data_IF_542089415258
#
_entry.id   IF_542089415258
#
_cell.length_a   1.000
_cell.length_b   1.000
_cell.length_c   1.000
_cell.angle_alpha   90.00
_cell.angle_beta   90.00
_cell.angle_gamma   90.00
#
_symmetry.space_group_name_H-M   'P 1'
#
loop_
_entity.id
_entity.type
_entity.pdbx_description
1 polymer ?
#
# COMPACT_ATOMS: atom_id res chain seq x y z
N UNK A 1 36.54 26.15 2.77
CA UNK A 1 36.86 25.07 4.42
C UNK A 1 35.48 24.46 4.82
N UNK A 2 35.10 23.26 3.99
CA UNK A 2 35.71 21.90 4.28
C UNK A 2 35.18 22.10 6.37
N UNK A 3 34.15 21.47 6.46
CA UNK A 3 34.14 19.68 6.24
C UNK A 3 32.76 18.95 6.49
N UNK A 4 32.49 17.80 6.01
CA UNK A 4 31.94 17.33 6.20
C UNK A 4 31.51 16.40 7.79
N UNK A 5 30.89 15.13 7.57
CA UNK A 5 29.90 14.44 8.06
C UNK A 5 29.26 14.59 9.17
N UNK A 6 28.09 13.88 9.32
CA UNK A 6 27.89 12.38 8.96
C UNK A 6 26.79 12.11 9.36
N UNK A 7 26.34 10.99 8.38
CA UNK A 7 24.97 10.49 8.68
C UNK A 7 24.49 10.17 9.76
N UNK A 8 23.12 9.62 9.92
CA UNK A 8 22.26 8.56 10.23
C UNK A 8 20.59 8.59 10.53
N UNK A 9 19.95 8.10 9.55
CA UNK A 9 18.57 7.91 9.20
C UNK A 9 18.63 6.32 10.05
N UNK A 10 17.95 6.86 10.99
CA UNK A 10 17.84 5.69 11.97
C UNK A 10 16.26 5.58 11.29
N UNK A 11 16.47 4.32 10.49
CA UNK A 11 15.04 3.42 9.95
C UNK A 11 14.35 2.54 11.08
N UNK A 12 12.93 3.32 11.73
CA UNK A 12 12.54 2.75 12.49
C UNK A 12 11.74 2.02 11.66
N UNK A 13 12.30 0.54 12.14
CA UNK A 13 11.56 -1.19 11.33
C UNK A 13 10.48 -1.05 12.80
N UNK A 14 9.35 -0.84 12.48
CA UNK A 14 8.29 -1.36 13.05
C UNK A 14 8.02 -2.74 12.66
N UNK A 15 8.45 -3.50 13.62
CA UNK A 15 8.00 -5.31 12.95
C UNK A 15 6.45 -5.23 13.18
N UNK A 16 5.55 -5.22 12.47
CA UNK A 16 4.23 -5.05 12.70
C UNK A 16 3.97 -6.69 13.27
N UNK A 17 3.20 -6.97 14.38
CA UNK A 17 2.75 -8.11 14.97
C UNK A 17 1.58 -8.19 14.08
N UNK A 18 1.88 -9.94 13.38
CA UNK A 18 0.59 -10.06 12.82
C UNK A 18 -0.80 -10.46 14.42
N UNK A 19 -1.76 -10.31 13.53
CA UNK A 19 -2.85 -10.42 14.48
C UNK A 19 -3.36 -11.58 14.58
N UNK A 20 -3.27 -11.90 15.56
CA UNK A 20 -3.59 -13.60 16.52
C UNK A 20 -4.76 -13.68 16.19
N UNK A 21 -5.01 -14.71 15.31
CA UNK A 21 -5.93 -15.28 15.60
C UNK A 21 -6.35 -16.53 16.02
N UNK A 22 -6.36 -16.48 16.75
CA UNK A 22 -6.54 -18.13 17.92
C UNK A 22 -8.25 -18.52 18.01
N UNK A 23 -8.42 -19.25 16.90
CA UNK A 23 -10.24 -19.83 17.01
C UNK A 23 -9.88 -21.21 17.44
N UNK A 24 -9.99 -20.83 18.93
CA UNK A 24 -10.04 -22.96 19.58
C UNK A 24 -11.39 -23.35 19.99
N UNK A 25 -11.76 -24.47 18.68
CA UNK A 25 -12.53 -25.57 19.69
C UNK A 25 -11.54 -26.50 20.06
N UNK A 26 -12.10 -26.56 21.51
CA UNK A 26 -11.47 -27.39 22.08
C UNK A 26 -11.56 -28.93 21.90
N UNK A 27 -10.87 -29.52 21.25
CA UNK A 27 -10.80 -31.46 21.75
C UNK A 27 -10.40 -31.37 22.39
N UNK A 28 -10.71 -32.28 23.60
CA UNK A 28 -9.68 -32.94 25.12
C UNK A 28 -8.83 -33.51 24.68
N UNK A 29 -7.61 -32.99 25.43
CA UNK A 29 -6.84 -33.86 25.39
C UNK A 29 -6.68 -33.87 26.52
N UNK A 30 -6.04 -35.21 27.02
CA UNK A 30 -5.84 -35.58 28.68
C UNK A 30 -4.00 -35.04 29.34
N UNK A 31 -3.87 -33.73 29.73
CA UNK A 31 -2.62 -33.39 29.94
C UNK A 31 -2.78 -33.37 31.24
N UNK A 32 -1.22 -33.33 32.53
CA UNK A 32 -1.77 -33.98 33.53
C UNK A 32 -1.91 -32.43 34.72
N UNK A 33 -2.69 -32.10 35.68
CA UNK A 33 -3.02 -30.93 36.12
C UNK A 33 -1.72 -30.00 36.38
N UNK A 34 -1.68 -28.94 35.61
CA UNK A 34 -0.73 -27.74 36.23
C UNK A 34 -1.37 -27.29 37.42
N UNK A 35 0.18 -27.04 38.00
CA UNK A 35 0.27 -26.60 39.36
C UNK A 35 -0.74 -25.02 39.53
N UNK A 36 -1.72 -24.91 40.78
CA UNK A 36 -2.23 -23.59 40.46
C UNK A 36 -0.59 -22.84 40.82
N UNK A 37 -1.42 -21.40 40.11
CA UNK A 37 -0.10 -20.52 40.47
C UNK A 37 -0.68 -19.73 41.48
N UNK A 38 -0.30 -20.09 42.61
CA UNK A 38 -0.84 -19.35 43.57
C UNK A 38 -0.31 -18.15 44.11
N UNK A 39 -0.93 -17.32 43.45
CA UNK A 39 -0.39 -15.36 43.65
C UNK A 39 -0.79 -15.06 44.98
N UNK A 40 0.31 -15.03 45.89
CA UNK A 40 0.25 -14.70 46.90
C UNK A 40 0.33 -13.43 47.23
N UNK A 41 -0.84 -12.52 47.54
CA UNK A 41 -0.59 -11.32 47.86
C UNK A 41 0.52 -11.37 49.66
N UNK A 42 1.57 -11.20 49.17
CA UNK A 42 2.39 -10.56 50.60
C UNK A 42 2.38 -9.59 51.04
N UNK A 43 1.06 -9.29 51.41
CA UNK A 43 1.22 -7.90 52.44
C UNK A 43 2.13 -7.69 53.68
N UNK A 44 3.42 -7.76 53.25
CA UNK A 44 4.70 -7.33 53.72
C UNK A 44 4.67 -5.42 53.90
N UNK A 45 4.14 -4.92 54.79
CA UNK A 45 4.56 -3.71 54.72
C UNK A 45 5.94 -3.12 54.87
N UNK A 46 6.73 -3.75 53.23
CA UNK A 46 7.75 -3.05 52.44
C UNK A 46 7.44 -1.71 52.06
N UNK A 47 8.23 -0.82 53.45
CA UNK A 47 8.13 0.53 52.60
C UNK A 47 9.32 0.90 51.83
N UNK A 48 9.64 -0.47 51.22
CA UNK A 48 10.68 -0.30 49.50
C UNK A 48 9.04 0.17 48.51
N UNK A 49 9.93 1.68 48.38
CA UNK A 49 9.24 2.52 47.37
C UNK A 49 9.59 1.15 45.94
N UNK A 50 8.89 0.74 45.39
CA UNK A 50 9.14 0.13 44.12
C UNK A 50 9.78 1.30 42.83
N UNK A 51 11.17 1.71 42.86
CA UNK A 51 11.21 2.86 41.88
C UNK A 51 10.86 2.55 40.48
N UNK A 52 10.27 2.86 40.14
CA UNK A 52 10.49 2.48 38.21
C UNK A 52 10.75 3.49 37.63
N UNK A 53 11.56 2.66 36.91
CA UNK A 53 12.33 3.69 35.59
C UNK A 53 11.46 4.35 35.08
N UNK A 54 11.98 5.72 34.77
CA UNK A 54 11.05 6.33 33.55
C UNK A 54 11.68 6.41 32.47
N UNK A 55 10.50 6.30 31.35
CA UNK A 55 11.03 6.34 29.99
C UNK A 55 11.54 7.69 29.41
N UNK A 56 11.22 8.56 30.38
CA UNK A 56 12.16 9.88 29.40
C UNK A 56 10.77 10.43 27.94
N UNK A 57 9.94 10.14 27.70
CA UNK A 57 9.42 10.79 26.78
C UNK A 57 8.97 11.82 26.51
N UNK A 58 9.27 12.12 25.60
CA UNK A 58 8.84 13.84 25.59
C UNK A 58 7.14 14.19 25.08
N UNK A 59 6.97 15.50 25.23
CA UNK A 59 5.80 16.24 25.74
C UNK A 59 5.02 15.34 24.03
N UNK A 60 3.76 15.67 23.42
CA UNK A 60 3.06 16.01 22.13
C UNK A 60 3.22 17.28 21.73
N UNK A 61 3.63 16.99 20.65
CA UNK A 61 3.88 18.14 19.24
C UNK A 61 3.13 19.14 19.78
N UNK A 62 1.56 18.89 19.95
CA UNK A 62 0.23 19.39 19.41
C UNK A 62 0.00 18.92 21.18
N UNK A 63 -1.04 20.37 21.36
CA UNK A 63 -1.15 20.85 22.62
C UNK A 63 -3.04 20.61 22.38
N UNK A 64 -3.49 20.47 23.38
CA UNK A 64 -5.19 19.51 23.48
C UNK A 64 -5.77 20.84 22.58
N UNK A 65 -5.70 22.42 23.26
CA UNK A 65 -6.11 23.25 23.43
C UNK A 65 -6.26 23.91 21.84
N UNK A 66 -4.64 24.07 20.97
CA UNK A 66 -4.70 23.99 19.36
C UNK A 66 -5.37 22.78 18.87
N UNK A 67 -5.63 21.39 18.77
CA UNK A 67 -5.99 20.76 18.23
C UNK A 67 -7.55 21.00 18.50
N UNK A 68 -7.75 21.18 19.32
CA UNK A 68 -9.63 21.40 19.64
C UNK A 68 -9.85 22.99 18.88
N UNK A 69 -8.43 24.35 18.46
CA UNK A 69 -8.97 25.03 17.96
C UNK A 69 -8.89 25.04 16.57
N UNK A 70 -8.95 23.78 15.75
CA UNK A 70 -8.63 23.22 14.42
C UNK A 70 -10.21 23.58 14.26
N UNK A 71 -9.90 24.36 12.69
CA UNK A 71 -11.39 25.33 12.06
C UNK A 71 -10.88 24.98 10.30
N UNK A 72 -11.77 24.38 9.49
CA UNK A 72 -11.57 23.94 8.23
C UNK A 72 -12.61 24.85 7.37
N UNK A 73 -12.05 25.86 6.68
CA UNK A 73 -12.48 26.90 5.44
C UNK A 73 -13.36 26.18 4.33
N UNK A 74 -12.88 25.10 4.42
CA UNK A 74 -13.43 24.12 3.37
C UNK A 74 -14.70 23.28 3.38
N UNK A 75 -15.53 24.14 4.45
CA UNK A 75 -16.92 23.20 5.18
C UNK A 75 -18.00 24.16 3.99
N UNK A 76 -17.18 25.09 2.91
CA UNK A 76 -18.61 25.91 2.95
C UNK A 76 -18.98 25.26 1.45
N UNK A 77 -20.63 25.70 1.45
CA UNK A 77 -21.35 25.39 0.25
C UNK A 77 -20.63 25.45 -0.96
N UNK A 78 -19.52 26.20 -1.54
CA UNK A 78 -19.05 26.92 -2.40
C UNK A 78 -17.91 25.92 -3.01
N UNK A 79 -17.35 25.45 -1.59
CA UNK A 79 -16.20 24.29 -1.67
C UNK A 79 -16.52 23.09 -2.37
N UNK A 80 -17.94 22.61 -1.56
CA UNK A 80 -18.47 21.23 -1.94
C UNK A 80 -19.46 21.01 -3.68
N UNK A 81 -19.64 22.97 -4.09
CA UNK A 81 -20.61 22.76 -5.17
C UNK A 81 -19.04 22.65 -6.19
N UNK A 82 -17.52 23.10 -6.48
CA UNK A 82 -16.73 23.37 -6.53
C UNK A 82 -16.20 21.31 -6.72
N UNK A 83 -16.14 20.76 -5.55
CA UNK A 83 -15.60 19.67 -5.59
C UNK A 83 -16.22 18.68 -6.50
N UNK A 84 -18.01 18.72 -6.24
CA UNK A 84 -18.77 18.13 -7.37
C UNK A 84 -18.64 18.59 -8.57
N UNK A 85 -18.56 19.37 -9.16
CA UNK A 85 -18.50 19.81 -10.39
C UNK A 85 -17.13 19.28 -10.89
N UNK A 86 -15.86 19.39 -10.48
CA UNK A 86 -14.47 18.54 -10.65
C UNK A 86 -14.78 17.01 -10.74
N UNK A 87 -15.37 16.54 -9.40
CA UNK A 87 -15.90 14.89 -9.33
C UNK A 87 -16.50 14.59 -10.76
N UNK A 88 -17.14 15.42 -11.36
CA UNK A 88 -18.03 14.49 -12.35
C UNK A 88 -17.48 14.94 -13.42
N UNK A 89 -15.92 16.12 -14.03
CA UNK A 89 -15.21 16.21 -14.85
C UNK A 89 -14.36 14.88 -14.98
N UNK A 90 -13.73 14.74 -13.69
CA UNK A 90 -12.85 13.40 -13.76
C UNK A 90 -13.14 12.39 -14.04
N UNK A 91 -14.55 12.16 -13.52
CA UNK A 91 -15.79 11.09 -13.88
C UNK A 91 -15.72 10.62 -15.53
N UNK A 92 -16.37 12.02 -16.50
CA UNK A 92 -15.96 11.81 -17.78
C UNK A 92 -14.89 11.58 -18.28
N UNK A 93 -13.52 12.52 -17.92
CA UNK A 93 -12.57 11.96 -18.44
C UNK A 93 -12.14 10.68 -18.54
N UNK A 94 -12.51 9.71 -17.10
CA UNK A 94 -12.34 8.63 -17.59
C UNK A 94 -13.08 7.66 -18.37
N UNK A 95 -14.43 7.94 -18.92
CA UNK A 95 -15.21 7.52 -19.82
C UNK A 95 -14.75 7.76 -20.99
N UNK A 96 -14.01 8.86 -21.48
CA UNK A 96 -13.57 9.78 -22.67
C UNK A 96 -12.53 9.57 -23.31
N UNK A 97 -11.21 8.93 -22.48
CA UNK A 97 -10.08 8.10 -22.72
C UNK A 97 -9.96 7.21 -23.43
N UNK A 98 -9.39 7.44 -24.76
CA UNK A 98 -9.87 5.52 -25.64
C UNK A 98 -8.38 4.74 -25.63
N UNK A 99 -7.17 5.40 -25.55
CA UNK A 99 -6.32 5.19 -25.41
C UNK A 99 -5.92 4.38 -24.00
N UNK A 100 -5.25 3.20 -23.87
CA UNK A 100 -5.55 2.22 -22.91
C UNK A 100 -4.06 2.95 -21.87
N UNK A 101 -3.28 3.21 -22.31
CA UNK A 101 -2.06 3.61 -21.30
C UNK A 101 -2.64 5.17 -21.00
N UNK A 102 -2.99 5.78 -21.42
CA UNK A 102 -3.65 7.33 -21.08
C UNK A 102 -4.69 7.03 -19.67
N UNK A 103 -5.29 5.97 -20.18
CA UNK A 103 -5.94 5.54 -19.14
C UNK A 103 -5.72 5.04 -17.95
N UNK A 104 -4.71 4.28 -17.54
CA UNK A 104 -3.44 3.43 -16.97
C UNK A 104 -2.93 4.72 -16.24
N UNK A 105 -2.54 6.02 -16.77
CA UNK A 105 -2.09 7.09 -16.15
C UNK A 105 -2.76 7.79 -15.29
N UNK A 106 -3.75 8.14 -16.30
CA UNK A 106 -5.37 8.70 -15.24
C UNK A 106 -5.41 7.51 -14.00
N UNK A 107 -5.42 6.62 -14.16
CA UNK A 107 -5.97 5.77 -12.79
C UNK A 107 -4.49 5.92 -11.91
N UNK A 108 -3.42 5.82 -12.20
CA UNK A 108 -2.14 5.86 -11.73
C UNK A 108 -1.95 7.33 -11.07
N UNK A 109 -2.48 8.68 -11.76
CA UNK A 109 -2.54 9.95 -10.95
C UNK A 109 -3.64 10.10 -9.95
N UNK A 110 -4.73 9.69 -10.44
CA UNK A 110 -5.64 9.70 -9.15
C UNK A 110 -5.38 8.83 -7.75
N UNK A 111 -4.32 7.66 -8.08
CA UNK A 111 -4.36 6.87 -6.87
C UNK A 111 -2.87 7.25 -6.01
N UNK A 112 -2.01 7.98 -6.54
CA UNK A 112 -0.93 8.69 -5.92
C UNK A 112 -1.53 10.12 -5.47
N UNK A 113 -2.77 10.75 -5.81
CA UNK A 113 -2.98 11.79 -5.08
C UNK A 113 -4.26 11.28 -3.88
N UNK A 114 -4.26 10.15 -4.00
CA UNK A 114 -5.11 9.91 -2.61
C UNK A 114 -6.77 9.64 -3.04
N UNK A 115 -7.15 10.33 -4.18
CA UNK A 115 -8.57 10.52 -4.34
C UNK A 115 -9.29 9.48 -5.04
N UNK A 116 -8.75 8.23 -5.65
CA UNK A 116 -9.23 6.84 -6.62
C UNK A 116 -10.03 6.50 -5.58
N UNK A 117 -10.13 6.53 -4.52
CA UNK A 117 -11.72 5.75 -4.04
C UNK A 117 -13.18 6.73 -3.95
N UNK A 118 -12.90 7.94 -4.56
CA UNK A 118 -14.18 8.56 -5.18
C UNK A 118 -14.66 7.93 -6.47
N UNK A 119 -13.77 6.75 -7.63
CA UNK A 119 -14.18 6.66 -8.59
C UNK A 119 -13.94 4.80 -8.62
N UNK A 120 -13.89 4.36 -7.45
CA UNK A 120 -13.39 2.36 -7.52
C UNK A 120 -14.20 2.21 -8.64
N UNK A 121 -15.65 2.40 -9.10
CA UNK A 121 -16.58 1.57 -10.53
C UNK A 121 -16.04 1.92 -11.34
N UNK A 122 -15.50 3.62 -11.54
CA UNK A 122 -14.81 3.58 -13.12
C UNK A 122 -13.63 2.84 -13.63
N UNK A 123 -13.06 2.41 -11.77
CA UNK A 123 -11.36 2.40 -12.11
C UNK A 123 -11.50 0.92 -12.02
N UNK A 124 -12.35 0.17 -11.39
CA UNK A 124 -12.73 -1.24 -11.73
C UNK A 124 -13.13 -1.67 -12.97
N UNK A 125 -14.19 -0.67 -13.46
CA UNK A 125 -14.42 -1.41 -14.62
C UNK A 125 -14.07 -1.17 -15.95
N UNK A 126 -12.72 -0.24 -15.45
CA UNK A 126 -11.89 0.20 -16.73
C UNK A 126 -10.78 -0.87 -16.85
N UNK A 127 -10.60 -1.30 -15.61
CA UNK A 127 -9.36 -2.53 -15.58
C UNK A 127 -10.23 -3.58 -15.79
N UNK A 128 -11.00 -4.03 -16.01
CA UNK A 128 -11.71 -5.19 -16.37
C UNK A 128 -12.10 -5.52 -17.62
N UNK A 129 -11.91 -4.41 -18.17
CA UNK A 129 -12.12 -4.43 -19.57
C UNK A 129 -11.00 -4.38 -20.51
N UNK A 130 -9.78 -4.02 -19.80
CA UNK A 130 -8.46 -4.21 -19.68
C UNK A 130 -7.92 -5.73 -19.59
N UNK A 131 -8.26 -5.96 -18.84
CA UNK A 131 -8.03 -7.29 -18.03
C UNK A 131 -8.87 -8.21 -19.24
N UNK A 132 -9.51 -8.19 -19.75
CA UNK A 132 -10.68 -9.18 -20.48
C UNK A 132 -9.65 -9.06 -21.69
N UNK A 133 -9.69 -7.98 -22.53
CA UNK A 133 -9.08 -7.40 -23.60
C UNK A 133 -7.66 -7.41 -23.77
N UNK A 134 -6.86 -8.06 -22.81
CA UNK A 134 -5.47 -8.50 -22.45
C UNK A 134 -4.90 -9.35 -24.16
N UNK A 135 -6.13 -10.20 -24.93
CA UNK A 135 -5.39 -11.22 -25.88
C UNK A 135 -5.65 -10.69 -27.19
N UNK A 136 -6.14 -9.60 -27.22
CA UNK A 136 -6.90 -8.97 -28.83
C UNK A 136 -6.21 -8.15 -29.53
N UNK A 137 -5.27 -7.33 -28.79
CA UNK A 137 -4.75 -6.14 -29.20
C UNK A 137 -3.75 -5.07 -28.07
N UNK A 138 -2.43 -5.80 -27.58
CA UNK A 138 -1.42 -5.55 -27.12
C UNK A 138 -0.54 -4.73 -27.70
N UNK A 139 -0.99 -4.08 -28.85
CA UNK A 139 0.33 -3.20 -29.47
C UNK A 139 0.60 -2.13 -29.10
N UNK A 140 -0.07 -1.36 -28.42
CA UNK A 140 0.02 -0.47 -27.19
C UNK A 140 0.64 -0.63 -26.36
N UNK A 141 1.22 -1.79 -25.72
CA UNK A 141 2.21 -2.50 -24.99
C UNK A 141 3.80 -2.50 -25.89
N UNK A 142 3.58 -3.32 -26.93
CA UNK A 142 4.36 -4.34 -28.04
C UNK A 142 5.78 -2.84 -27.29
N UNK A 143 6.68 -3.76 -27.28
CA UNK A 143 8.21 -2.04 -27.10
C UNK A 143 8.39 -1.00 -26.00
N UNK A 144 6.81 -1.17 -25.34
CA UNK A 144 6.79 0.25 -24.25
C UNK A 144 6.66 -0.77 -22.68
N UNK A 145 7.88 -0.66 -22.28
CA UNK A 145 8.04 -0.84 -20.86
C UNK A 145 7.52 -0.04 -20.25
N UNK A 146 7.37 1.13 -20.39
CA UNK A 146 6.51 1.79 -19.41
C UNK A 146 5.05 1.14 -19.15
N UNK A 147 4.28 1.19 -20.22
CA UNK A 147 3.02 0.60 -20.52
C UNK A 147 3.09 -0.28 -19.70
N UNK A 148 4.07 -1.70 -19.92
CA UNK A 148 3.72 -2.90 -19.55
C UNK A 148 4.14 -2.91 -17.74
N UNK A 149 5.00 -2.24 -17.54
CA UNK A 149 4.89 -1.93 -16.22
C UNK A 149 3.84 -1.34 -15.38
N UNK A 150 3.48 -0.37 -15.80
CA UNK A 150 2.40 0.47 -15.27
C UNK A 150 1.45 -0.64 -15.22
N UNK A 151 0.81 -1.12 -16.35
CA UNK A 151 -0.47 -2.19 -16.24
C UNK A 151 -0.36 -3.23 -15.46
N UNK A 152 0.69 -3.88 -15.41
CA UNK A 152 0.88 -4.90 -14.31
C UNK A 152 0.78 -4.54 -12.51
N UNK A 153 1.85 -3.12 -12.72
CA UNK A 153 1.56 -2.74 -11.56
C UNK A 153 0.23 -2.32 -10.99
N UNK A 154 -0.45 -1.62 -11.65
CA UNK A 154 -2.07 -1.02 -11.58
C UNK A 154 -2.71 -2.54 -11.12
N UNK A 155 -3.14 -3.27 -12.18
CA UNK A 155 -3.62 -4.72 -12.14
C UNK A 155 -3.10 -5.40 -10.78
N UNK A 156 -2.13 -5.85 -10.32
CA UNK A 156 -1.63 -6.25 -9.44
C UNK A 156 -1.94 -6.25 -7.78
N UNK A 157 -1.84 -4.09 -7.93
CA UNK A 157 -3.05 -3.70 -6.87
C UNK A 157 -4.18 -3.66 -6.69
N UNK A 158 -4.90 -3.78 -7.51
CA UNK A 158 -6.28 -3.82 -7.79
C UNK A 158 -6.99 -5.30 -7.32
N UNK A 159 -5.90 -6.67 -7.29
CA UNK A 159 -5.97 -8.25 -6.79
C UNK A 159 -6.19 -8.59 -8.03
N UNK A 160 -6.17 -8.18 -9.28
CA UNK A 160 -6.34 -9.52 -10.53
C UNK A 160 -4.89 -10.44 -10.54
N UNK A 161 -5.23 -11.58 -10.96
CA UNK A 161 -4.20 -12.48 -11.18
C UNK A 161 -3.23 -12.29 -12.47
N UNK A 162 -2.01 -11.70 -12.30
CA UNK A 162 -0.93 -11.66 -13.37
C UNK A 162 0.32 -12.62 -13.89
N UNK A 163 -0.09 -13.61 -14.55
CA UNK A 163 1.25 -15.01 -14.93
C UNK A 163 2.22 -13.90 -14.58
N UNK A 164 3.18 -14.67 -13.87
CA UNK A 164 4.76 -13.97 -13.88
C UNK A 164 5.51 -14.21 -15.41
N UNK A 165 5.00 -15.15 -16.33
CA UNK A 165 6.10 -15.07 -17.56
C UNK A 165 5.42 -14.17 -18.26
N UNK A 166 4.40 -13.01 -18.15
CA UNK A 166 4.30 -11.87 -18.62
C UNK A 166 4.95 -10.74 -18.23
N UNK A 167 5.75 -11.07 -16.78
CA UNK A 167 6.66 -10.53 -16.33
C UNK A 167 6.84 -9.29 -17.22
N UNK A 168 7.52 -8.13 -17.34
CA UNK A 168 8.19 -6.84 -17.97
C UNK A 168 9.63 -7.24 -18.21
N UNK A 169 10.29 -7.80 -18.12
CA UNK A 169 11.45 -8.52 -18.62
C UNK A 169 11.11 -9.95 -19.85
N UNK A 170 10.36 -10.49 -19.82
CA UNK A 170 10.00 -11.73 -20.94
C UNK A 170 10.33 -11.53 -22.54
N UNK A 171 9.65 -9.83 -23.00
CA UNK A 171 9.61 -9.77 -24.26
C UNK A 171 10.46 -8.38 -24.37
N UNK A 172 11.53 -8.58 -23.26
CA UNK A 172 12.96 -7.16 -23.75
C UNK A 172 14.08 -8.73 -23.62
N UNK A 173 13.94 -9.41 -23.11
CA UNK A 173 14.78 -10.71 -22.97
C UNK A 173 14.80 -11.96 -24.39
N UNK A 174 14.05 -11.83 -24.63
CA UNK A 174 13.88 -12.77 -26.45
C UNK A 174 15.19 -11.93 -27.15
N UNK A 175 15.53 -10.57 -27.02
CA UNK A 175 15.93 -10.35 -28.08
C UNK A 175 18.01 -10.94 -28.04
N UNK A 176 17.73 -11.66 -26.75
CA UNK A 176 19.50 -11.49 -26.58
C UNK A 176 20.22 -12.83 -26.93
N UNK A 177 19.29 -13.95 -27.79
CA UNK A 177 19.96 -15.45 -27.51
C UNK A 177 20.35 -15.39 -29.36
N UNK A 178 20.38 -14.35 -30.08
CA UNK A 178 20.27 -14.50 -31.41
C UNK A 178 21.98 -14.65 -31.99
N UNK A 179 22.88 -15.10 -31.18
CA UNK A 179 24.34 -15.43 -31.93
C UNK A 179 25.37 -16.06 -31.16
N UNK A 180 24.97 -17.19 -31.51
CA UNK A 180 26.29 -18.24 -31.75
C UNK A 180 25.76 -19.67 -32.59
N UNK A 181 26.12 -19.67 -33.51
CA UNK A 181 25.89 -20.74 -34.15
C UNK A 181 27.33 -21.52 -34.08
N UNK A 182 27.62 -22.52 -33.45
CA UNK A 182 29.27 -23.49 -33.99
C UNK A 182 28.69 -23.92 -34.87
N UNK A 183 29.81 -23.11 -36.20
CA UNK A 183 30.38 -24.14 -37.01
C UNK A 183 30.61 -26.03 -37.04
N UNK A 184 29.68 -26.49 -37.64
CA UNK A 184 30.61 -28.32 -38.13
C UNK A 184 31.98 -28.18 -38.54
N UNK A 185 32.51 -28.75 -37.76
CA UNK A 185 33.59 -29.34 -38.51
C UNK A 185 33.15 -30.96 -38.30
#
# INVERSE_FOLDING_TARGET
>A
MALFMLSSTSILSHSLLPPRRDFWMGKSISGKPAHPVQCVVVNRPSYETTVRRTANYQAPIWDYDYVQSLTSDYRGETCIGRFDQLKREVKMMLGKVEQPLDQLELIDLLQRLGISYQFEDEIKRLLNSMYCNHNIDDKWKKENLHATALEFRILRQNGYSIPQGISVTSSFLVQKDEVLHPKAF
#
